data_IF_864423249239
#
_entry.id   IF_864423249239
#
_cell.length_a   1.000
_cell.length_b   1.000
_cell.length_c   1.000
_cell.angle_alpha   90.00
_cell.angle_beta   90.00
_cell.angle_gamma   90.00
#
_symmetry.space_group_name_H-M   'P 1'
#
loop_
_entity.id
_entity.type
_entity.pdbx_description
1 polymer ?
#
# COMPACT_ATOMS: atom_id res chain seq x y z
N UNK A 1 -17.96 34.17 10.35
CA UNK A 1 -16.68 33.25 9.34
C UNK A 1 -16.71 31.72 9.83
N UNK A 2 -16.88 31.27 8.72
CA UNK A 2 -16.83 29.60 8.97
C UNK A 2 -15.39 28.86 9.03
N UNK A 3 -14.62 28.51 9.57
CA UNK A 3 -13.52 27.96 9.46
C UNK A 3 -13.81 26.26 10.04
N UNK A 4 -12.94 25.62 9.67
CA UNK A 4 -12.24 24.25 9.85
C UNK A 4 -13.32 23.28 9.11
N UNK A 5 -13.33 22.16 9.38
CA UNK A 5 -14.34 20.89 9.22
C UNK A 5 -16.47 21.29 8.90
N UNK A 6 -16.47 21.61 8.07
CA UNK A 6 -18.18 21.54 7.75
C UNK A 6 -18.90 21.00 6.54
N UNK A 7 -19.89 20.45 7.16
CA UNK A 7 -20.30 19.35 5.90
C UNK A 7 -21.82 19.80 5.57
N UNK A 8 -22.18 19.63 4.29
CA UNK A 8 -22.72 20.36 3.58
C UNK A 8 -22.79 19.49 2.35
N UNK A 9 -24.47 19.89 1.75
CA UNK A 9 -24.52 18.77 0.54
C UNK A 9 -24.13 17.40 0.31
N UNK A 10 -24.43 17.04 1.61
CA UNK A 10 -23.63 15.42 1.89
C UNK A 10 -21.73 15.50 1.65
N UNK A 11 -21.10 16.79 1.44
CA UNK A 11 -20.03 16.06 1.12
C UNK A 11 -18.94 16.82 2.74
N UNK A 12 -17.84 16.91 2.92
CA UNK A 12 -17.40 17.63 3.75
C UNK A 12 -16.07 18.45 3.40
N UNK A 13 -15.89 19.54 3.90
CA UNK A 13 -15.06 20.61 3.25
C UNK A 13 -14.33 21.00 4.41
N UNK A 14 -13.21 21.73 4.39
CA UNK A 14 -12.31 22.12 5.36
C UNK A 14 -12.12 23.64 4.47
N UNK A 15 -12.97 24.43 5.84
CA UNK A 15 -12.49 26.27 5.70
C UNK A 15 -11.05 26.99 6.66
N UNK A 16 -10.29 27.39 5.45
CA UNK A 16 -8.70 27.85 5.91
C UNK A 16 -9.90 29.23 7.27
N UNK A 17 -8.63 29.35 8.41
CA UNK A 17 -9.04 30.56 8.98
C UNK A 17 -9.38 32.27 8.12
N UNK A 18 -9.08 32.29 6.96
CA UNK A 18 -9.19 33.21 6.02
C UNK A 18 -10.59 33.15 5.58
N UNK A 19 -11.24 32.33 5.95
CA UNK A 19 -12.50 31.96 5.31
C UNK A 19 -12.42 31.02 4.04
N UNK A 20 -11.26 30.87 3.29
CA UNK A 20 -10.98 30.40 2.11
C UNK A 20 -11.43 28.96 2.38
N UNK A 21 -12.26 27.84 1.01
CA UNK A 21 -12.26 27.04 1.29
C UNK A 21 -10.15 25.67 0.86
N UNK A 22 -10.03 25.26 1.68
CA UNK A 22 -9.21 24.27 1.42
C UNK A 22 -9.00 23.37 0.57
N UNK A 23 -7.54 23.54 -0.58
CA UNK A 23 -7.77 22.03 -1.49
C UNK A 23 -6.35 21.13 -1.99
N UNK A 24 -6.28 20.28 -2.27
CA UNK A 24 -5.22 19.63 -2.00
C UNK A 24 -5.24 18.73 -0.47
N UNK A 25 -3.62 18.50 -0.30
CA UNK A 25 -3.49 18.15 0.99
C UNK A 25 -3.33 18.86 2.37
N UNK A 26 -4.03 18.51 3.54
CA UNK A 26 -4.33 18.91 4.52
C UNK A 26 -3.69 17.79 5.58
N UNK A 27 -3.27 18.37 6.61
CA UNK A 27 -2.68 18.05 7.59
C UNK A 27 -3.25 18.57 8.85
N UNK A 28 -4.46 17.92 9.43
CA UNK A 28 -5.09 18.14 10.64
C UNK A 28 -5.07 17.47 11.72
N UNK A 29 -4.34 17.79 12.93
CA UNK A 29 -4.35 16.91 13.86
C UNK A 29 -3.31 15.91 14.11
N UNK A 30 -2.29 15.86 12.93
CA UNK A 30 -1.54 14.15 12.70
C UNK A 30 -2.46 13.39 11.84
N UNK A 31 -3.35 13.87 11.26
CA UNK A 31 -3.66 12.99 10.59
C UNK A 31 -4.16 14.02 8.78
N UNK A 32 -3.33 13.47 7.55
CA UNK A 32 -3.39 14.04 6.62
C UNK A 32 -4.92 13.45 5.56
N UNK A 33 -5.34 14.63 4.96
CA UNK A 33 -6.41 14.50 4.36
C UNK A 33 -6.09 14.60 3.04
N UNK A 34 -7.24 14.56 1.95
CA UNK A 34 -7.12 15.53 0.72
C UNK A 34 -8.39 16.19 0.33
N UNK A 35 -8.30 17.26 -0.09
CA UNK A 35 -9.53 17.34 -0.33
C UNK A 35 -9.39 18.37 -2.35
N UNK A 36 -10.61 17.64 -2.94
CA UNK A 36 -10.67 17.79 -4.45
C UNK A 36 -10.65 19.52 -4.59
N UNK A 37 -10.91 19.55 -5.94
CA UNK A 37 -10.34 21.50 -6.75
C UNK A 37 -11.73 21.45 -6.23
N UNK A 38 -12.65 21.12 -6.25
CA UNK A 38 -13.88 21.72 -5.40
C UNK A 38 -14.37 21.75 -4.56
N UNK A 39 -13.23 21.72 -3.03
CA UNK A 39 -13.07 21.20 -2.04
C UNK A 39 -13.40 19.85 -1.21
N UNK A 40 -14.46 19.32 -1.69
CA UNK A 40 -14.76 18.14 -1.27
C UNK A 40 -13.72 17.21 -0.70
N UNK A 41 -13.77 16.81 0.33
CA UNK A 41 -13.15 15.88 0.94
C UNK A 41 -13.07 14.36 0.30
N UNK A 42 -11.83 13.57 -0.24
CA UNK A 42 -11.88 12.83 -1.19
C UNK A 42 -11.80 11.82 0.13
N UNK A 43 -12.49 10.49 -0.54
CA UNK A 43 -12.43 9.02 -0.12
C UNK A 43 -11.58 7.97 -1.20
N UNK A 44 -11.49 7.06 -0.65
CA UNK A 44 -10.98 6.14 -1.25
C UNK A 44 -9.50 6.20 -2.52
N UNK A 45 -9.62 5.43 -3.31
CA UNK A 45 -8.33 6.03 -4.05
C UNK A 45 -8.07 6.88 -4.67
N UNK A 46 -7.10 7.76 -4.42
CA UNK A 46 -6.57 9.03 -4.87
C UNK A 46 -5.39 9.02 -5.87
N UNK A 47 -5.09 9.18 -6.84
CA UNK A 47 -3.92 9.87 -8.11
C UNK A 47 -3.71 10.97 -7.67
N UNK A 48 -2.40 11.26 -7.12
CA UNK A 48 -1.95 12.76 -7.19
C UNK A 48 -0.58 12.89 -7.61
N UNK A 49 -0.10 13.52 -8.26
CA UNK A 49 1.26 13.68 -8.90
C UNK A 49 2.01 12.23 -9.15
N UNK A 50 0.91 11.66 -9.87
CA UNK A 50 1.75 9.98 -10.37
C UNK A 50 2.05 9.03 -9.17
N UNK A 51 1.40 9.03 -8.12
CA UNK A 51 1.10 8.19 -6.94
C UNK A 51 0.09 8.14 -6.57
N UNK A 52 -0.56 6.90 -6.34
CA UNK A 52 -1.70 6.21 -5.40
C UNK A 52 -1.26 6.55 -4.32
N UNK A 53 -2.80 7.03 -3.69
CA UNK A 53 -3.20 7.09 -2.19
C UNK A 53 -4.19 6.59 -1.45
N UNK A 54 -4.99 6.17 -0.68
CA UNK A 54 -5.87 5.71 -0.44
C UNK A 54 -6.23 6.31 0.76
N UNK A 55 -8.02 7.32 0.89
CA UNK A 55 -8.29 7.59 1.65
C UNK A 55 -9.50 7.03 2.32
N UNK A 56 -9.49 6.82 3.97
CA UNK A 56 -10.19 6.29 4.23
C UNK A 56 -11.79 6.76 4.42
N UNK A 57 -12.86 6.37 4.67
CA UNK A 57 -14.56 6.41 4.73
C UNK A 57 -14.51 7.79 5.40
N UNK A 58 -13.81 8.01 6.22
CA UNK A 58 -13.44 9.41 6.65
C UNK A 58 -12.58 10.26 6.51
N UNK A 59 -12.39 10.07 5.24
CA UNK A 59 -10.97 10.87 4.74
C UNK A 59 -9.70 11.10 5.38
N UNK A 60 -9.59 10.14 6.51
CA UNK A 60 -8.28 9.99 6.82
C UNK A 60 -7.38 9.06 5.66
N UNK A 61 -6.05 9.56 5.40
CA UNK A 61 -5.10 8.61 4.88
C UNK A 61 -4.80 7.63 5.15
N UNK A 62 -5.02 6.20 5.01
CA UNK A 62 -4.27 5.08 5.05
C UNK A 62 -2.46 5.16 4.85
N UNK A 63 -2.04 4.35 5.55
CA UNK A 63 -0.91 3.84 6.35
C UNK A 63 -0.61 2.25 6.45
N UNK A 64 -0.04 1.97 5.55
CA UNK A 64 -0.02 0.18 5.81
C UNK A 64 -0.56 -0.72 5.10
N UNK A 65 -0.93 -1.83 5.73
CA UNK A 65 -1.89 -3.21 4.86
C UNK A 65 -3.27 -2.50 4.73
N UNK A 66 -3.61 -2.20 2.87
CA UNK A 66 -4.87 -2.27 2.77
C UNK A 66 -5.35 -3.31 1.55
N UNK A 67 -6.59 -3.96 1.99
CA UNK A 67 -7.57 -5.07 1.51
C UNK A 67 -8.28 -4.31 0.56
N UNK A 68 -8.09 -4.53 -0.65
CA UNK A 68 -9.63 -3.59 -1.49
C UNK A 68 -9.97 -4.66 -2.82
N UNK A 69 -11.39 -4.62 -2.70
CA UNK A 69 -11.15 -5.62 -4.02
C UNK A 69 -10.73 -7.22 -3.54
N UNK A 70 -10.87 -7.95 -2.63
CA UNK A 70 -10.08 -9.02 -2.38
C UNK A 70 -8.15 -9.20 -2.91
N UNK A 71 -7.54 -7.78 -3.34
CA UNK A 71 -6.80 -7.44 -3.52
C UNK A 71 -5.90 -7.00 -2.39
N UNK A 72 -4.27 -7.25 -1.82
CA UNK A 72 -3.66 -6.37 -0.90
C UNK A 72 -3.07 -5.26 -1.43
N UNK A 73 -2.67 -3.88 -1.17
CA UNK A 73 -1.39 -3.40 -1.32
C UNK A 73 -0.82 -2.62 -0.28
N UNK A 74 0.01 -2.02 -0.31
CA UNK A 74 0.69 -1.37 0.96
C UNK A 74 0.85 0.21 0.77
N UNK A 75 0.64 0.56 1.81
CA UNK A 75 0.73 2.09 1.54
C UNK A 75 1.93 2.59 2.68
N UNK A 76 3.41 3.44 2.05
CA UNK A 76 4.04 3.16 2.81
C UNK A 76 3.61 4.23 3.76
N UNK A 77 4.67 4.96 5.12
CA UNK A 77 4.29 6.03 6.19
C UNK A 77 3.88 7.05 5.59
N UNK A 78 4.56 7.42 4.32
CA UNK A 78 4.14 8.29 4.09
C UNK A 78 2.63 8.81 3.00
N UNK A 79 2.21 7.17 2.90
CA UNK A 79 0.47 7.34 2.41
C UNK A 79 0.98 6.64 1.04
N UNK A 80 1.82 6.72 -0.09
CA UNK A 80 1.92 6.57 -0.94
C UNK A 80 2.46 4.76 -1.09
N UNK A 81 1.61 4.50 -2.28
CA UNK A 81 1.61 3.34 -2.89
C UNK A 81 2.72 2.46 -3.51
N UNK A 82 2.91 1.64 -2.70
CA UNK A 82 4.71 0.82 -3.09
C UNK A 82 4.09 0.09 -4.80
N UNK A 83 4.68 0.36 -5.40
CA UNK A 83 4.59 -0.36 -6.93
C UNK A 83 5.50 -1.08 -7.46
N UNK A 84 6.26 -1.62 -7.95
CA UNK A 84 7.45 -2.93 -8.43
C UNK A 84 8.72 -2.78 -7.33
N UNK A 85 8.35 -3.45 -5.96
CA UNK A 85 8.99 -3.06 -5.18
C UNK A 85 8.56 -4.12 -3.30
N UNK A 86 9.83 -4.62 -2.92
CA UNK A 86 10.16 -5.16 -2.07
C UNK A 86 9.64 -4.43 -0.47
N UNK A 87 8.81 -4.78 0.43
CA UNK A 87 8.11 -4.20 1.34
C UNK A 87 8.62 -4.80 2.57
N UNK A 88 9.57 -4.88 3.77
CA UNK A 88 9.79 -5.78 5.24
C UNK A 88 9.35 -4.96 5.40
N UNK A 89 7.83 -6.19 6.14
CA UNK A 89 6.69 -5.86 7.46
C UNK A 89 6.95 -6.62 8.44
N UNK A 90 6.78 -6.57 9.85
CA UNK A 90 6.83 -7.40 10.90
C UNK A 90 8.32 -8.42 10.41
N UNK A 91 8.93 -8.25 9.79
CA UNK A 91 10.17 -8.88 10.01
C UNK A 91 10.55 -10.19 8.35
N UNK A 92 9.01 -10.19 7.85
CA UNK A 92 9.13 -10.52 6.42
C UNK A 92 8.88 -9.60 5.17
N UNK A 93 9.29 -10.25 4.11
CA UNK A 93 9.38 -9.56 2.80
C UNK A 93 8.53 -9.75 1.89
N UNK A 94 7.77 -8.87 1.46
CA UNK A 94 6.61 -9.05 0.45
C UNK A 94 6.60 -8.09 -0.57
N UNK A 95 6.28 -9.08 -1.81
CA UNK A 95 6.34 -8.29 -3.01
C UNK A 95 5.61 -7.22 -3.85
N UNK A 96 5.29 -6.04 -4.01
CA UNK A 96 3.92 -5.37 -4.98
C UNK A 96 4.43 -4.99 -6.14
N UNK A 97 3.65 -5.93 -7.22
CA UNK A 97 3.36 -5.91 -8.72
C UNK A 97 3.57 -3.92 -8.99
N UNK A 98 3.49 -3.84 -10.29
CA UNK A 98 3.06 -2.34 -11.24
C UNK A 98 1.95 -1.87 -10.75
N UNK A 99 1.13 -2.46 -10.01
CA UNK A 99 0.00 -1.83 -9.85
C UNK A 99 -0.38 -2.12 -8.53
N UNK A 100 0.53 -2.39 -7.67
CA UNK A 100 0.80 -2.35 -6.14
C UNK A 100 0.15 -3.31 -5.79
N UNK A 101 -0.65 -4.46 -6.29
CA UNK A 101 -0.62 -5.50 -5.80
C UNK A 101 -0.17 -6.92 -5.32
N UNK A 102 0.16 -7.14 -4.00
CA UNK A 102 1.03 -8.04 -3.70
C UNK A 102 0.65 -9.04 -4.20
N UNK A 103 2.36 -10.06 -4.80
CA UNK A 103 2.58 -11.11 -5.34
C UNK A 103 2.34 -12.05 -4.11
N UNK A 104 1.84 -13.37 -4.74
CA UNK A 104 1.58 -15.00 -3.73
C UNK A 104 1.78 -15.63 -5.04
N UNK A 105 2.30 -16.87 -4.24
CA UNK A 105 2.71 -18.00 -4.42
C UNK A 105 3.04 -18.03 -6.02
N UNK A 106 4.56 -17.48 -6.26
CA UNK A 106 5.24 -17.23 -7.35
C UNK A 106 6.81 -17.03 -7.24
N UNK A 107 7.46 -17.08 -8.25
CA UNK A 107 8.61 -16.27 -8.51
C UNK A 107 8.43 -15.19 -9.01
N UNK A 108 9.59 -13.90 -7.94
CA UNK A 108 9.72 -12.67 -8.14
C UNK A 108 11.13 -13.09 -8.95
N UNK A 109 11.29 -12.84 -10.37
CA UNK A 109 12.60 -11.95 -10.93
C UNK A 109 13.52 -13.51 -11.14
N UNK A 110 12.56 -14.93 -11.05
CA UNK A 110 12.81 -16.03 -11.07
C UNK A 110 14.18 -16.37 -10.27
N UNK A 111 14.24 -15.57 -9.04
CA UNK A 111 15.31 -15.60 -7.97
C UNK A 111 14.63 -15.32 -6.43
N UNK A 112 13.65 -15.33 -5.84
CA UNK A 112 12.95 -15.27 -4.99
C UNK A 112 11.62 -15.90 -5.38
N UNK A 113 10.98 -16.99 -4.04
CA UNK A 113 9.88 -17.19 -4.04
C UNK A 113 8.81 -16.64 -3.51
N UNK A 114 7.94 -15.91 -3.29
CA UNK A 114 6.70 -15.64 -2.57
C UNK A 114 5.74 -16.92 -2.43
N UNK A 115 5.11 -16.83 -1.34
CA UNK A 115 4.10 -18.00 -0.29
C UNK A 115 2.69 -17.82 -1.07
N UNK A 116 2.21 -18.47 -0.35
CA UNK A 116 0.31 -18.15 -0.98
C UNK A 116 0.18 -16.98 1.01
N UNK A 117 1.28 -16.69 1.76
CA UNK A 117 0.71 -15.67 2.32
C UNK A 117 1.08 -14.26 1.90
N UNK A 118 2.01 -14.12 0.86
CA UNK A 118 2.30 -13.40 0.59
C UNK A 118 4.21 -12.58 0.71
N UNK A 119 4.48 -13.51 1.93
CA UNK A 119 6.35 -14.20 2.42
C UNK A 119 6.87 -14.40 1.46
N UNK A 120 8.00 -14.06 2.00
CA UNK A 120 9.45 -14.53 0.86
C UNK A 120 9.64 -15.61 1.66
N UNK A 121 9.56 -16.46 0.88
CA UNK A 121 10.18 -17.72 1.39
C UNK A 121 12.19 -17.59 1.92
N UNK A 122 12.51 -18.56 3.40
CA UNK A 122 13.89 -18.36 3.30
C UNK A 122 14.32 -19.95 3.75
N UNK A 123 15.15 -20.20 3.41
CA UNK A 123 15.53 -21.63 3.99
C UNK A 123 14.42 -22.84 3.95
N UNK A 124 13.72 -22.62 2.83
CA UNK A 124 12.46 -23.73 2.55
C UNK A 124 12.69 -24.34 1.13
N UNK A 125 11.95 -25.87 1.00
CA UNK A 125 11.63 -25.86 -0.24
C UNK A 125 10.37 -25.39 -0.63
N UNK A 126 9.98 -24.81 -1.92
CA UNK A 126 9.01 -24.11 -2.32
C UNK A 126 8.74 -24.43 -3.67
N UNK A 127 7.55 -24.02 -4.33
CA UNK A 127 6.97 -24.60 -5.62
C UNK A 127 6.46 -26.01 -5.33
N UNK A 128 6.13 -26.42 -4.47
CA UNK A 128 5.90 -28.32 -4.68
C UNK A 128 6.99 -29.21 -4.51
N UNK A 129 7.76 -27.73 -3.27
CA UNK A 129 9.12 -29.44 -3.11
C UNK A 129 9.86 -29.26 -4.47
N UNK A 130 10.04 -28.74 -5.25
CA UNK A 130 10.86 -28.82 -6.50
C UNK A 130 12.02 -27.81 -6.54
N UNK A 131 11.96 -26.71 -5.56
CA UNK A 131 13.46 -25.73 -5.59
C UNK A 131 13.59 -25.52 -4.35
N UNK A 132 14.51 -25.27 -3.77
CA UNK A 132 15.23 -25.00 -2.30
C UNK A 132 15.97 -23.23 -2.77
N UNK A 133 15.12 -22.28 -1.33
CA UNK A 133 15.73 -21.23 -1.12
C UNK A 133 16.54 -20.98 -0.34
N UNK A 134 17.66 -20.13 0.26
CA UNK A 134 18.82 -19.79 1.03
C UNK A 134 18.53 -19.04 2.11
N UNK A 135 18.82 -18.87 3.14
CA UNK A 135 18.69 -18.00 4.48
C UNK A 135 18.01 -16.53 3.69
N UNK A 136 18.54 -16.15 2.80
CA UNK A 136 18.60 -14.64 1.74
C UNK A 136 17.42 -14.88 1.28
N UNK A 137 16.80 -15.99 0.89
CA UNK A 137 15.39 -16.19 -0.01
C UNK A 137 16.37 -16.55 -1.70
N UNK A 138 17.19 -16.59 -2.04
CA UNK A 138 18.03 -16.79 -3.17
C UNK A 138 17.58 -18.54 -3.87
N UNK A 139 17.23 -18.87 -4.34
CA UNK A 139 16.81 -20.01 -5.08
C UNK A 139 18.35 -20.60 -5.16
N UNK A 140 18.70 -21.55 -4.64
CA UNK A 140 19.86 -23.16 -4.61
C UNK A 140 19.80 -23.56 -6.06
N UNK A 141 20.79 -23.41 -6.79
CA UNK A 141 19.88 -24.24 -8.37
C UNK A 141 20.70 -25.35 -7.77
N UNK A 142 19.91 -26.32 -8.89
CA UNK A 142 20.71 -27.93 -8.18
C UNK A 142 21.08 -28.34 -7.43
N UNK A 143 20.41 -28.01 -6.24
CA UNK A 143 20.24 -28.57 -4.82
C UNK A 143 18.92 -29.36 -5.25
N UNK A 144 18.86 -31.04 -4.41
CA UNK A 144 17.79 -32.04 -4.12
C UNK A 144 17.53 -32.51 -3.02
N UNK A 145 16.46 -32.87 -2.95
CA UNK A 145 15.70 -33.37 -1.54
C UNK A 145 16.66 -35.02 -1.62
N UNK A 146 17.87 -34.98 -0.70
CA UNK A 146 18.49 -36.19 -0.53
C UNK A 146 17.03 -37.20 0.04
N UNK A 147 17.03 -38.45 -0.29
CA UNK A 147 15.89 -39.21 -0.67
C UNK A 147 16.18 -39.85 0.92
#
# INVERSE_FOLDING_TARGET
MQTGWQYKDKNWYYFKADGAIQTGWLLEKGTWYYLNADGTMAKGWKYVNKVWYYLQNNGAMQTGWLTEGGKRYYLNADGKMAVNSWQKVGGKWYYMDKNGVMQKSKWISGIYYVKDDGSMAVSEWVDQDRYYVDANGVWVKGKTKEA
#
